data_IF_306808457196
#
_entry.id   IF_306808457196
#
_cell.length_a   1.000
_cell.length_b   1.000
_cell.length_c   1.000
_cell.angle_alpha   90.00
_cell.angle_beta   90.00
_cell.angle_gamma   90.00
#
_symmetry.space_group_name_H-M   'P 1'
#
loop_
_entity.id
_entity.type
_entity.pdbx_description
1 polymer ?
2 water ?
#
# COMPACT_ATOMS: atom_id res chain seq x y z
N UNK A 3 -1.40 22.95 16.60
CA UNK A 3 -1.71 22.13 15.39
C UNK A 3 -1.11 22.72 14.11
N UNK A 4 -1.04 21.90 13.07
CA UNK A 4 -0.51 22.31 11.76
C UNK A 4 -1.31 21.61 10.69
N UNK A 5 -1.86 22.39 9.76
CA UNK A 5 -2.64 21.82 8.67
C UNK A 5 -2.11 22.35 7.36
N UNK A 6 -1.80 21.43 6.45
CA UNK A 6 -1.28 21.81 5.15
C UNK A 6 -2.43 21.83 4.16
N UNK A 7 -2.53 22.92 3.42
CA UNK A 7 -3.55 23.10 2.41
C UNK A 7 -2.90 22.84 1.06
N UNK A 8 -3.60 22.12 0.19
CA UNK A 8 -3.10 21.84 -1.15
C UNK A 8 -4.22 22.20 -2.11
N UNK A 9 -3.94 23.13 -3.03
CA UNK A 9 -4.93 23.57 -4.01
C UNK A 9 -4.64 22.99 -5.40
N UNK A 10 -5.63 22.29 -5.96
CA UNK A 10 -5.48 21.66 -7.26
C UNK A 10 -5.49 22.63 -8.43
N UNK A 11 -4.92 23.82 -8.22
CA UNK A 11 -4.87 24.86 -9.25
C UNK A 11 -3.65 25.76 -9.04
N UNK A 12 -3.09 26.28 -10.12
CA UNK A 12 -1.94 27.17 -10.01
C UNK A 12 -2.34 28.60 -10.30
N UNK A 13 -3.59 28.81 -10.72
CA UNK A 13 -4.07 30.15 -11.04
C UNK A 13 -4.33 30.88 -9.74
N UNK A 14 -4.17 32.20 -9.77
CA UNK A 14 -4.36 33.01 -8.59
C UNK A 14 -5.83 33.22 -8.20
N UNK A 15 -6.72 33.24 -9.18
CA UNK A 15 -8.11 33.46 -8.87
C UNK A 15 -8.98 32.22 -8.81
N UNK A 16 -8.35 31.06 -8.79
CA UNK A 16 -9.08 29.80 -8.73
C UNK A 16 -10.23 29.79 -7.72
N UNK A 17 -11.39 29.27 -8.14
CA UNK A 17 -12.55 29.20 -7.24
C UNK A 17 -12.23 28.24 -6.09
N UNK A 18 -11.30 27.32 -6.33
CA UNK A 18 -10.94 26.36 -5.29
C UNK A 18 -9.95 26.99 -4.31
N UNK A 19 -9.18 27.97 -4.76
CA UNK A 19 -8.24 28.65 -3.87
C UNK A 19 -9.06 29.60 -3.01
N UNK A 20 -10.14 30.12 -3.60
CA UNK A 20 -11.04 31.02 -2.89
C UNK A 20 -11.78 30.25 -1.81
N UNK A 21 -12.13 28.99 -2.11
CA UNK A 21 -12.82 28.15 -1.13
C UNK A 21 -11.82 27.83 -0.02
N UNK A 22 -10.55 27.67 -0.40
CA UNK A 22 -9.50 27.36 0.54
C UNK A 22 -9.22 28.51 1.49
N UNK A 23 -9.44 29.73 1.03
CA UNK A 23 -9.22 30.91 1.88
C UNK A 23 -10.33 30.94 2.93
N UNK A 24 -11.55 30.61 2.54
CA UNK A 24 -12.69 30.60 3.45
C UNK A 24 -12.49 29.52 4.51
N UNK A 25 -11.97 28.37 4.09
CA UNK A 25 -11.73 27.30 5.03
C UNK A 25 -10.66 27.74 6.02
N UNK A 26 -9.56 28.30 5.51
CA UNK A 26 -8.48 28.77 6.36
C UNK A 26 -8.99 29.73 7.43
N UNK A 27 -10.02 30.50 7.09
CA UNK A 27 -10.61 31.47 7.99
C UNK A 27 -11.56 30.90 9.03
N UNK A 28 -12.37 29.93 8.64
CA UNK A 28 -13.30 29.34 9.57
C UNK A 28 -12.63 28.56 10.70
N UNK A 29 -11.34 28.29 10.56
CA UNK A 29 -10.62 27.57 11.61
C UNK A 29 -9.86 28.63 12.40
N UNK A 30 -9.54 29.72 11.71
CA UNK A 30 -8.84 30.80 12.36
C UNK A 30 -7.57 30.38 13.07
N UNK A 31 -7.60 30.41 14.40
CA UNK A 31 -6.42 30.04 15.18
C UNK A 31 -6.47 28.64 15.80
N UNK A 32 -7.56 27.91 15.57
CA UNK A 32 -7.67 26.56 16.11
C UNK A 32 -6.51 25.71 15.53
N UNK A 33 -5.94 26.17 14.41
CA UNK A 33 -4.84 25.47 13.77
C UNK A 33 -4.03 26.38 12.87
N UNK A 34 -2.76 26.06 12.74
CA UNK A 34 -1.86 26.84 11.91
C UNK A 34 -1.88 26.33 10.47
N UNK A 35 -2.61 27.05 9.61
CA UNK A 35 -2.72 26.69 8.19
C UNK A 35 -1.56 27.22 7.37
N UNK A 36 -1.19 26.45 6.34
CA UNK A 36 -0.12 26.80 5.44
C UNK A 36 -0.47 26.18 4.08
N UNK A 37 0.01 26.79 3.00
CA UNK A 37 -0.28 26.30 1.67
C UNK A 37 0.96 25.63 1.04
N UNK A 38 0.75 24.57 0.27
CA UNK A 38 1.87 23.88 -0.36
C UNK A 38 2.12 24.38 -1.77
N UNK A 39 3.38 24.69 -2.08
CA UNK A 39 3.74 25.16 -3.40
C UNK A 39 4.40 23.99 -4.14
N UNK A 40 3.83 23.61 -5.28
CA UNK A 40 4.37 22.51 -6.05
C UNK A 40 4.21 22.79 -7.55
N UNK A 41 4.26 24.08 -7.89
CA UNK A 41 4.14 24.56 -9.27
C UNK A 41 5.05 23.77 -10.21
N UNK A 42 6.30 23.55 -9.77
CA UNK A 42 7.30 22.81 -10.55
C UNK A 42 7.77 21.54 -9.86
N UNK A 43 7.32 20.41 -10.38
CA UNK A 43 7.71 19.12 -9.86
C UNK A 43 8.05 18.26 -11.07
N UNK A 44 9.12 17.46 -10.98
CA UNK A 44 9.47 16.63 -12.12
C UNK A 44 8.36 15.65 -12.48
N UNK A 45 8.26 15.31 -13.75
CA UNK A 45 7.27 14.34 -14.18
C UNK A 45 7.75 13.05 -13.50
N UNK A 46 6.87 12.37 -12.77
CA UNK A 46 7.30 11.16 -12.10
C UNK A 46 7.66 10.01 -13.05
N UNK A 47 8.65 9.23 -12.63
CA UNK A 47 9.11 8.08 -13.37
C UNK A 47 10.13 7.33 -12.48
N UNK A 48 9.97 6.01 -12.42
CA UNK A 48 10.81 5.15 -11.58
C UNK A 48 12.31 5.27 -11.76
N UNK A 49 12.77 5.40 -13.00
CA UNK A 49 14.21 5.52 -13.27
C UNK A 49 14.86 6.74 -12.64
N UNK A 50 14.04 7.62 -12.05
CA UNK A 50 14.52 8.84 -11.43
C UNK A 50 14.53 8.79 -9.91
N UNK A 51 13.94 7.74 -9.36
CA UNK A 51 13.83 7.61 -7.92
C UNK A 51 15.13 7.59 -7.13
N UNK A 52 16.23 7.22 -7.78
CA UNK A 52 17.52 7.20 -7.06
C UNK A 52 18.13 8.60 -7.03
N UNK A 53 17.50 9.53 -7.74
CA UNK A 53 17.99 10.91 -7.82
C UNK A 53 17.24 11.83 -6.86
N UNK A 54 17.93 12.88 -6.43
CA UNK A 54 17.34 13.87 -5.53
C UNK A 54 16.75 15.03 -6.31
N UNK A 55 15.48 15.30 -6.04
CA UNK A 55 14.75 16.38 -6.67
C UNK A 55 14.25 17.31 -5.55
N UNK A 56 14.88 18.48 -5.41
CA UNK A 56 14.55 19.49 -4.40
C UNK A 56 13.06 19.75 -4.18
N UNK A 57 12.34 20.00 -5.27
CA UNK A 57 10.91 20.26 -5.19
C UNK A 57 10.15 19.10 -4.55
N UNK A 58 10.67 17.89 -4.71
CA UNK A 58 10.06 16.69 -4.14
C UNK A 58 10.44 16.53 -2.67
N UNK A 59 11.71 16.80 -2.36
CA UNK A 59 12.17 16.71 -0.98
C UNK A 59 11.37 17.73 -0.16
N UNK A 60 11.13 18.88 -0.77
CA UNK A 60 10.37 19.99 -0.15
C UNK A 60 8.98 19.57 0.29
N UNK A 61 8.18 19.13 -0.67
CA UNK A 61 6.81 18.69 -0.41
C UNK A 61 6.75 17.56 0.61
N UNK A 62 7.75 16.69 0.59
CA UNK A 62 7.84 15.56 1.51
C UNK A 62 7.89 16.02 2.98
N UNK A 63 8.73 17.00 3.26
CA UNK A 63 8.87 17.53 4.61
C UNK A 63 7.59 18.21 5.04
N UNK A 64 7.11 19.11 4.18
CA UNK A 64 5.88 19.83 4.45
C UNK A 64 4.76 18.91 4.93
N UNK A 65 4.64 17.74 4.29
CA UNK A 65 3.63 16.75 4.66
C UNK A 65 4.01 16.01 5.93
N UNK A 66 5.30 15.86 6.14
CA UNK A 66 5.79 15.17 7.32
C UNK A 66 5.61 16.02 8.57
N UNK A 67 5.74 17.34 8.41
CA UNK A 67 5.60 18.28 9.53
C UNK A 67 4.14 18.58 9.89
N UNK A 68 3.25 18.39 8.91
CA UNK A 68 1.83 18.66 9.08
C UNK A 68 1.08 17.60 9.86
N UNK A 69 0.09 18.04 10.64
CA UNK A 69 -0.74 17.13 11.43
C UNK A 69 -1.83 16.55 10.53
N UNK A 70 -2.28 17.37 9.58
CA UNK A 70 -3.30 16.94 8.64
C UNK A 70 -3.14 17.67 7.32
N UNK A 71 -3.96 17.28 6.34
CA UNK A 71 -3.91 17.85 5.01
C UNK A 71 -5.31 18.02 4.45
N UNK A 72 -5.55 19.18 3.84
CA UNK A 72 -6.84 19.48 3.25
C UNK A 72 -6.62 19.87 1.79
N UNK A 73 -7.23 19.09 0.90
CA UNK A 73 -7.13 19.31 -0.53
C UNK A 73 -8.38 19.98 -1.09
N UNK A 74 -8.18 21.12 -1.74
CA UNK A 74 -9.26 21.86 -2.38
C UNK A 74 -8.91 21.79 -3.86
N UNK A 75 -9.55 20.89 -4.61
CA UNK A 75 -9.19 20.76 -6.01
C UNK A 75 -10.34 20.69 -6.97
N UNK A 76 -10.11 21.16 -8.20
CA UNK A 76 -11.16 21.14 -9.23
C UNK A 76 -11.16 19.75 -9.84
N UNK A 77 -12.17 19.44 -10.64
CA UNK A 77 -12.24 18.15 -11.28
C UNK A 77 -12.10 18.35 -12.78
N UNK A 78 -11.15 17.66 -13.38
CA UNK A 78 -10.96 17.76 -14.81
C UNK A 78 -11.42 16.46 -15.45
N UNK A 79 -12.44 16.54 -16.29
CA UNK A 79 -13.00 15.38 -16.97
C UNK A 79 -13.34 14.27 -15.97
N UNK A 80 -13.86 14.66 -14.80
CA UNK A 80 -14.24 13.71 -13.74
C UNK A 80 -13.08 13.17 -12.92
N UNK A 81 -11.85 13.60 -13.23
CA UNK A 81 -10.71 13.07 -12.52
C UNK A 81 -9.93 14.06 -11.68
N UNK A 82 -8.95 13.51 -10.96
CA UNK A 82 -8.05 14.28 -10.12
C UNK A 82 -7.12 15.05 -11.06
N UNK A 83 -6.93 16.35 -10.81
CA UNK A 83 -6.05 17.17 -11.66
C UNK A 83 -4.67 16.52 -11.84
N UNK A 84 -4.22 16.44 -13.07
CA UNK A 84 -2.93 15.84 -13.35
C UNK A 84 -1.81 16.14 -12.38
N UNK A 85 -1.48 17.43 -12.18
CA UNK A 85 -0.41 17.83 -11.27
C UNK A 85 -0.56 17.31 -9.85
N UNK A 86 -1.79 17.05 -9.44
CA UNK A 86 -2.05 16.55 -8.10
C UNK A 86 -1.73 15.05 -8.04
N UNK A 87 -2.14 14.30 -9.06
CA UNK A 87 -1.88 12.86 -9.11
C UNK A 87 -0.37 12.64 -9.20
N UNK A 88 0.31 13.45 -10.01
CA UNK A 88 1.74 13.35 -10.15
C UNK A 88 2.42 13.63 -8.82
N UNK A 89 1.89 14.58 -8.06
CA UNK A 89 2.46 14.93 -6.75
C UNK A 89 2.33 13.73 -5.80
N UNK A 90 1.13 13.13 -5.81
CA UNK A 90 0.85 11.98 -4.97
C UNK A 90 1.69 10.79 -5.40
N UNK A 91 2.00 10.69 -6.69
CA UNK A 91 2.81 9.58 -7.16
C UNK A 91 4.19 9.65 -6.50
N UNK A 92 4.67 10.85 -6.24
CA UNK A 92 5.97 11.02 -5.58
C UNK A 92 5.85 10.85 -4.06
N UNK A 93 4.88 11.53 -3.46
CA UNK A 93 4.68 11.46 -2.01
C UNK A 93 4.28 10.08 -1.47
N UNK A 94 3.78 9.22 -2.35
CA UNK A 94 3.38 7.88 -1.94
C UNK A 94 4.55 6.90 -2.01
N UNK A 95 5.70 7.36 -2.48
CA UNK A 95 6.86 6.48 -2.57
C UNK A 95 7.45 6.19 -1.19
N UNK A 96 8.05 5.00 -1.05
CA UNK A 96 8.66 4.59 0.20
C UNK A 96 9.76 5.59 0.60
N UNK A 97 9.82 5.89 1.89
CA UNK A 97 10.82 6.83 2.40
C UNK A 97 12.21 6.18 2.40
N UNK A 98 12.25 4.86 2.28
CA UNK A 98 13.52 4.14 2.27
C UNK A 98 13.72 3.44 0.93
N UNK A 99 14.89 3.71 0.34
CA UNK A 99 15.33 3.15 -0.94
C UNK A 99 15.81 1.73 -0.79
N UNK A 100 15.95 1.29 0.47
CA UNK A 100 16.41 -0.06 0.80
C UNK A 100 15.19 -0.94 0.88
N UNK A 101 14.09 -0.28 1.18
CA UNK A 101 12.85 -0.95 1.41
C UNK A 101 11.69 -0.43 0.56
N UNK A 102 11.60 -0.88 -0.70
CA UNK A 102 10.55 -0.49 -1.65
C UNK A 102 9.15 -0.68 -1.06
N UNK A 103 9.00 -1.64 -0.16
CA UNK A 103 7.68 -1.92 0.45
C UNK A 103 7.43 -1.20 1.78
N UNK A 104 8.28 -0.22 2.08
CA UNK A 104 8.14 0.55 3.30
C UNK A 104 7.14 1.69 3.16
N UNK A 105 6.80 2.34 4.28
CA UNK A 105 5.85 3.46 4.37
C UNK A 105 6.40 4.79 3.82
N UNK A 106 5.51 5.55 3.19
CA UNK A 106 5.83 6.85 2.61
C UNK A 106 5.44 7.91 3.64
N UNK A 107 5.61 9.19 3.29
CA UNK A 107 5.23 10.26 4.24
C UNK A 107 3.71 10.29 4.46
N UNK A 108 2.97 9.70 3.52
CA UNK A 108 1.52 9.65 3.57
C UNK A 108 0.95 8.62 4.55
N UNK A 109 1.82 7.81 5.15
CA UNK A 109 1.38 6.78 6.08
C UNK A 109 0.58 7.33 7.26
N UNK A 110 -0.69 6.94 7.33
CA UNK A 110 -1.59 7.35 8.41
C UNK A 110 -1.93 8.85 8.46
N UNK A 111 -1.50 9.64 7.46
CA UNK A 111 -1.80 11.08 7.47
C UNK A 111 -3.27 11.35 7.35
N UNK A 112 -3.78 12.20 8.23
CA UNK A 112 -5.20 12.57 8.21
C UNK A 112 -5.38 13.52 7.04
N UNK A 113 -6.42 13.27 6.25
CA UNK A 113 -6.66 14.08 5.09
C UNK A 113 -8.15 14.16 4.81
N UNK A 114 -8.55 15.21 4.10
CA UNK A 114 -9.94 15.43 3.72
C UNK A 114 -9.95 16.31 2.46
N UNK A 115 -11.05 16.29 1.73
CA UNK A 115 -11.14 17.03 0.47
C UNK A 115 -12.41 17.87 0.28
N UNK A 116 -12.26 18.98 -0.46
CA UNK A 116 -13.35 19.89 -0.81
C UNK A 116 -13.08 20.29 -2.26
N UNK A 117 -14.15 20.54 -3.01
CA UNK A 117 -14.01 20.90 -4.41
C UNK A 117 -15.08 21.87 -4.85
N UNK A 118 -14.76 22.75 -5.80
CA UNK A 118 -15.74 23.73 -6.29
C UNK A 118 -16.05 23.61 -7.78
N UNK A 119 -17.09 22.85 -8.07
CA UNK A 119 -17.51 22.61 -9.45
C UNK A 119 -18.94 22.09 -9.47
N UNK A 120 -19.43 21.77 -10.65
CA UNK A 120 -20.79 21.25 -10.78
C UNK A 120 -20.84 19.83 -11.36
N UNK A 121 -21.06 18.84 -10.49
CA UNK A 121 -21.14 17.47 -10.91
C UNK A 121 -22.08 16.69 -10.00
N UNK A 122 -22.51 15.51 -10.44
CA UNK A 122 -23.44 14.67 -9.66
C UNK A 122 -23.19 14.77 -8.16
N UNK A 126 -19.79 11.53 -7.67
CA UNK A 126 -18.89 11.38 -8.82
C UNK A 126 -17.82 12.44 -8.75
N UNK A 127 -17.98 13.35 -7.80
CA UNK A 127 -17.03 14.43 -7.61
C UNK A 127 -15.84 13.89 -6.83
N UNK A 128 -16.12 13.26 -5.70
CA UNK A 128 -15.07 12.72 -4.82
C UNK A 128 -14.78 11.22 -4.91
N UNK A 129 -15.33 10.54 -5.91
CA UNK A 129 -15.09 9.11 -6.05
C UNK A 129 -13.61 8.78 -6.17
N UNK A 130 -12.91 9.51 -7.03
CA UNK A 130 -11.48 9.31 -7.25
C UNK A 130 -10.68 9.39 -5.95
N UNK A 131 -10.88 10.47 -5.21
CA UNK A 131 -10.17 10.67 -3.96
C UNK A 131 -10.53 9.65 -2.89
N UNK A 132 -11.80 9.26 -2.81
CA UNK A 132 -12.23 8.29 -1.81
C UNK A 132 -11.53 6.93 -1.97
N UNK A 133 -11.23 6.58 -3.21
CA UNK A 133 -10.58 5.30 -3.50
C UNK A 133 -9.06 5.37 -3.41
N UNK A 134 -8.48 6.47 -3.87
CA UNK A 134 -7.02 6.64 -3.88
C UNK A 134 -6.34 7.02 -2.56
N UNK A 135 -6.83 8.06 -1.91
CA UNK A 135 -6.21 8.55 -0.67
C UNK A 135 -6.06 7.49 0.42
N UNK A 136 -7.09 6.63 0.59
CA UNK A 136 -7.02 5.57 1.61
C UNK A 136 -6.07 4.44 1.17
N UNK A 137 -6.03 4.22 -0.14
CA UNK A 137 -5.19 3.18 -0.73
C UNK A 137 -3.70 3.49 -0.56
N UNK A 138 -3.33 4.77 -0.61
CA UNK A 138 -1.94 5.13 -0.43
C UNK A 138 -1.63 5.38 1.05
N UNK A 139 -2.38 4.65 1.88
CA UNK A 139 -2.23 4.64 3.33
C UNK A 139 -2.57 5.87 4.16
N UNK A 141 -5.41 8.51 6.14
CA UNK A 141 -6.66 8.39 6.89
C UNK A 141 -7.62 9.48 6.43
N UNK A 142 -8.58 9.07 5.61
CA UNK A 142 -9.56 9.98 5.02
C UNK A 142 -10.79 10.30 5.87
N UNK A 143 -10.90 11.56 6.28
CA UNK A 143 -12.04 12.05 7.04
C UNK A 143 -13.11 12.25 5.97
N UNK A 144 -13.96 11.25 5.80
CA UNK A 144 -14.98 11.27 4.75
C UNK A 144 -16.20 12.17 4.93
N UNK A 145 -15.97 13.47 5.14
CA UNK A 145 -17.01 14.49 5.28
C UNK A 145 -16.68 15.52 4.21
N UNK A 146 -16.74 15.12 2.95
CA UNK A 146 -16.37 15.99 1.85
C UNK A 146 -17.44 16.97 1.36
N UNK A 147 -17.07 18.25 1.32
CA UNK A 147 -17.95 19.33 0.88
C UNK A 147 -17.71 19.74 -0.57
N UNK A 148 -18.75 19.57 -1.39
CA UNK A 148 -18.68 19.96 -2.79
C UNK A 148 -19.49 21.25 -2.98
N UNK A 149 -18.82 22.30 -3.46
CA UNK A 149 -19.49 23.59 -3.65
C UNK A 149 -19.66 23.96 -5.11
N UNK A 150 -20.88 24.32 -5.53
CA UNK A 150 -21.15 24.69 -6.92
C UNK A 150 -20.70 26.12 -7.19
N UNK A 151 -20.73 26.54 -8.45
CA UNK A 151 -20.31 27.88 -8.80
C UNK A 151 -21.51 28.78 -9.13
N UNK A 152 -21.67 29.84 -8.34
CA UNK A 152 -22.75 30.79 -8.58
C UNK A 152 -22.52 31.46 -9.94
N UNK A 153 -23.61 31.67 -10.69
CA UNK A 153 -23.55 32.25 -12.03
C UNK A 153 -23.04 33.70 -12.11
N UNK A 154 -22.88 34.33 -10.97
CA UNK A 154 -22.39 35.71 -10.90
C UNK A 154 -20.87 35.72 -10.95
N UNK A 155 -20.27 34.72 -10.32
CA UNK A 155 -18.83 34.58 -10.26
C UNK A 155 -18.20 34.62 -11.67
N UNK A 156 -18.97 34.16 -12.66
CA UNK A 156 -18.50 34.13 -14.03
C UNK A 156 -18.13 35.49 -14.61
N UNK A 157 -18.69 36.56 -14.03
CA UNK A 157 -18.41 37.92 -14.50
C UNK A 157 -17.65 38.76 -13.47
N UNK A 158 -17.87 38.46 -12.19
CA UNK A 158 -17.20 39.18 -11.10
C UNK A 158 -15.91 38.44 -10.73
N UNK A 159 -15.87 37.15 -11.05
CA UNK A 159 -14.71 36.32 -10.75
C UNK A 159 -14.63 36.00 -9.27
N UNK A 160 -15.74 36.20 -8.57
CA UNK A 160 -15.77 35.94 -7.13
C UNK A 160 -16.81 34.88 -6.79
N UNK A 161 -16.36 33.86 -6.04
CA UNK A 161 -17.21 32.76 -5.62
C UNK A 161 -18.06 33.10 -4.39
N UNK A 162 -19.35 32.77 -4.48
CA UNK A 162 -20.28 33.00 -3.40
C UNK A 162 -20.81 31.66 -2.91
N UNK A 163 -20.68 31.40 -1.62
CA UNK A 163 -21.13 30.14 -1.03
C UNK A 163 -22.38 30.35 -0.17
N UNK A 164 -23.39 29.51 -0.37
CA UNK A 164 -24.61 29.62 0.41
C UNK A 164 -24.26 29.36 1.87
N UNK A 165 -25.16 29.73 2.77
CA UNK A 165 -24.94 29.54 4.19
C UNK A 165 -25.03 28.06 4.52
N UNK A 166 -25.85 27.34 3.78
CA UNK A 166 -26.00 25.93 4.02
C UNK A 166 -24.69 25.22 3.66
N UNK A 167 -24.10 25.59 2.52
CA UNK A 167 -22.85 24.97 2.10
C UNK A 167 -21.71 25.40 3.01
N UNK A 168 -21.79 26.65 3.46
CA UNK A 168 -20.77 27.18 4.35
C UNK A 168 -20.82 26.43 5.69
N UNK A 169 -21.96 25.83 5.99
CA UNK A 169 -22.15 25.07 7.22
C UNK A 169 -21.46 23.72 7.08
N UNK A 170 -21.60 23.12 5.89
CA UNK A 170 -20.97 21.85 5.61
C UNK A 170 -19.47 22.00 5.77
N UNK A 171 -18.94 23.08 5.19
CA UNK A 171 -17.53 23.37 5.22
C UNK A 171 -16.98 23.58 6.63
N UNK A 172 -17.76 24.22 7.50
CA UNK A 172 -17.30 24.47 8.87
C UNK A 172 -17.38 23.19 9.69
N UNK A 173 -18.37 22.35 9.39
CA UNK A 173 -18.54 21.07 10.08
C UNK A 173 -17.41 20.15 9.64
N UNK A 174 -17.08 20.23 8.35
CA UNK A 174 -16.00 19.45 7.76
C UNK A 174 -14.69 19.86 8.42
N UNK A 175 -14.54 21.16 8.69
CA UNK A 175 -13.34 21.66 9.34
C UNK A 175 -13.33 21.16 10.77
N UNK A 176 -14.51 20.94 11.34
CA UNK A 176 -14.61 20.45 12.71
C UNK A 176 -14.31 18.97 12.81
N UNK A 177 -14.81 18.20 11.86
CA UNK A 177 -14.57 16.77 11.84
C UNK A 177 -13.06 16.52 11.66
N UNK A 178 -12.40 17.41 10.90
CA UNK A 178 -10.97 17.31 10.63
C UNK A 178 -10.17 17.65 11.89
N UNK A 179 -10.65 18.61 12.67
CA UNK A 179 -9.97 19.02 13.89
C UNK A 179 -10.10 17.99 15.00
N UNK A 180 -11.21 17.26 14.99
CA UNK A 180 -11.48 16.24 15.99
C UNK A 180 -10.64 15.00 15.71
N UNK A 181 -10.51 14.65 14.44
CA UNK A 181 -9.74 13.48 14.01
C UNK A 181 -8.31 13.66 14.46
N UNK A 182 -7.86 14.89 14.30
CA UNK A 182 -6.56 15.19 14.72
C UNK A 182 -6.50 15.17 16.20
N UNK A 183 -7.64 15.35 16.82
CA UNK A 183 -7.70 15.37 18.28
C UNK A 183 -7.57 13.97 18.85
N UNK A 184 -8.40 13.06 18.36
CA UNK A 184 -8.38 11.68 18.84
C UNK A 184 -7.01 11.03 18.68
N UNK B 3 -8.76 -24.94 -8.61
CA UNK B 3 -7.94 -24.16 -7.62
C UNK B 3 -6.44 -24.33 -7.86
N UNK B 4 -5.73 -23.21 -7.86
CA UNK B 4 -4.29 -23.24 -8.04
C UNK B 4 -3.64 -22.51 -6.88
N UNK B 5 -2.78 -23.22 -6.16
CA UNK B 5 -2.08 -22.64 -5.03
C UNK B 5 -0.59 -22.69 -5.33
N UNK B 6 0.05 -21.54 -5.27
CA UNK B 6 1.48 -21.43 -5.56
C UNK B 6 2.30 -21.46 -4.27
N UNK B 7 3.21 -22.43 -4.18
CA UNK B 7 4.07 -22.58 -3.02
C UNK B 7 5.37 -21.83 -3.26
N UNK B 8 5.83 -21.09 -2.26
CA UNK B 8 7.08 -20.35 -2.36
C UNK B 8 7.90 -20.74 -1.16
N UNK B 9 8.98 -21.48 -1.40
CA UNK B 9 9.87 -21.94 -0.34
C UNK B 9 11.01 -20.94 -0.13
N UNK B 10 11.20 -20.52 1.11
CA UNK B 10 12.24 -19.55 1.44
C UNK B 10 13.68 -20.08 1.49
N UNK B 11 13.96 -21.11 0.70
CA UNK B 11 15.30 -21.70 0.63
C UNK B 11 15.58 -22.21 -0.78
N UNK B 12 16.86 -22.27 -1.13
CA UNK B 12 17.27 -22.72 -2.45
C UNK B 12 17.85 -24.13 -2.45
N UNK B 13 18.02 -24.70 -1.27
CA UNK B 13 18.55 -26.05 -1.18
C UNK B 13 17.46 -27.09 -1.37
N UNK B 14 17.83 -28.23 -1.96
CA UNK B 14 16.92 -29.32 -2.22
C UNK B 14 16.46 -30.00 -0.93
N UNK B 15 17.37 -30.19 0.02
CA UNK B 15 17.01 -30.85 1.26
C UNK B 15 16.50 -29.95 2.38
N UNK B 16 16.23 -28.70 2.04
CA UNK B 16 15.74 -27.74 3.00
C UNK B 16 14.62 -28.35 3.82
N UNK B 17 14.61 -28.06 5.12
CA UNK B 17 13.57 -28.57 6.01
C UNK B 17 12.24 -27.89 5.75
N UNK B 18 12.31 -26.65 5.27
CA UNK B 18 11.09 -25.91 4.94
C UNK B 18 10.49 -26.50 3.66
N UNK B 19 11.37 -26.94 2.75
CA UNK B 19 10.89 -27.53 1.51
C UNK B 19 10.16 -28.81 1.86
N UNK B 20 10.65 -29.50 2.89
CA UNK B 20 10.05 -30.75 3.35
C UNK B 20 8.68 -30.49 3.97
N UNK B 21 8.56 -29.39 4.69
CA UNK B 21 7.29 -29.04 5.31
C UNK B 21 6.29 -28.70 4.21
N UNK B 22 6.79 -28.12 3.12
CA UNK B 22 5.94 -27.75 2.01
C UNK B 22 5.44 -29.02 1.32
N UNK B 23 6.33 -29.97 1.15
CA UNK B 23 5.97 -31.24 0.53
C UNK B 23 4.83 -31.88 1.30
N UNK B 24 4.80 -31.65 2.60
CA UNK B 24 3.73 -32.22 3.42
C UNK B 24 2.43 -31.45 3.26
N UNK B 25 2.53 -30.13 3.12
CA UNK B 25 1.33 -29.33 2.94
C UNK B 25 0.76 -29.71 1.57
N UNK B 26 1.64 -29.95 0.60
CA UNK B 26 1.21 -30.28 -0.74
C UNK B 26 0.30 -31.50 -0.85
N UNK B 27 0.62 -32.53 -0.08
CA UNK B 27 -0.17 -33.75 -0.09
C UNK B 27 -1.37 -33.62 0.84
N UNK B 28 -1.27 -32.73 1.83
CA UNK B 28 -2.39 -32.51 2.74
C UNK B 28 -3.50 -31.88 1.90
N UNK B 29 -3.11 -31.06 0.93
CA UNK B 29 -4.07 -30.40 0.05
C UNK B 29 -4.58 -31.47 -0.91
N UNK B 30 -3.65 -32.29 -1.38
CA UNK B 30 -4.02 -33.36 -2.28
C UNK B 30 -4.64 -32.84 -3.56
N UNK B 31 -5.73 -33.47 -3.98
CA UNK B 31 -6.40 -33.08 -5.21
C UNK B 31 -7.35 -31.90 -5.06
N UNK B 32 -7.37 -31.29 -3.88
CA UNK B 32 -8.25 -30.16 -3.65
C UNK B 32 -7.76 -28.91 -4.39
N UNK B 33 -6.52 -28.95 -4.86
CA UNK B 33 -5.93 -27.82 -5.57
C UNK B 33 -4.67 -28.22 -6.36
N UNK B 34 -4.41 -27.53 -7.45
CA UNK B 34 -3.21 -27.81 -8.23
C UNK B 34 -2.10 -27.02 -7.55
N UNK B 35 -1.19 -27.72 -6.86
CA UNK B 35 -0.10 -27.02 -6.19
C UNK B 35 1.12 -26.90 -7.09
N UNK B 36 1.69 -25.71 -7.13
CA UNK B 36 2.83 -25.43 -7.96
C UNK B 36 3.93 -24.82 -7.08
N UNK B 37 5.17 -24.84 -7.56
CA UNK B 37 6.26 -24.24 -6.80
C UNK B 37 6.92 -23.12 -7.60
N UNK B 38 7.15 -21.99 -6.94
CA UNK B 38 7.76 -20.87 -7.62
C UNK B 38 9.27 -20.97 -7.64
N UNK B 39 9.83 -20.82 -8.85
CA UNK B 39 11.27 -20.81 -9.05
C UNK B 39 11.65 -19.34 -9.15
N UNK B 40 12.63 -18.91 -8.36
CA UNK B 40 13.03 -17.51 -8.40
C UNK B 40 14.50 -17.28 -8.04
N UNK B 41 15.35 -18.24 -8.36
CA UNK B 41 16.76 -18.11 -8.04
C UNK B 41 17.56 -17.18 -8.98
N UNK B 42 16.97 -16.82 -10.11
CA UNK B 42 17.64 -15.93 -11.07
C UNK B 42 17.00 -14.53 -11.09
N UNK B 43 16.19 -14.24 -10.08
CA UNK B 43 15.55 -12.94 -9.95
C UNK B 43 16.60 -11.91 -9.49
N UNK B 44 16.83 -10.86 -10.30
CA UNK B 44 17.82 -9.83 -9.97
C UNK B 44 17.56 -9.03 -8.71
N UNK B 45 18.63 -8.47 -8.17
CA UNK B 45 18.60 -7.64 -6.97
C UNK B 45 17.72 -6.43 -7.33
N UNK B 46 16.78 -6.08 -6.46
CA UNK B 46 15.90 -4.95 -6.75
C UNK B 46 16.73 -3.67 -6.96
N UNK B 47 16.56 -3.05 -8.12
CA UNK B 47 17.36 -1.88 -8.46
C UNK B 47 16.68 -0.53 -8.78
N UNK B 48 15.38 -0.44 -8.53
CA UNK B 48 14.61 0.79 -8.83
C UNK B 48 14.60 1.10 -10.31
N UNK B 49 14.84 0.08 -11.14
CA UNK B 49 14.88 0.23 -12.60
C UNK B 49 13.70 -0.50 -13.28
N UNK B 50 12.95 0.21 -14.12
CA UNK B 50 11.78 -0.38 -14.76
C UNK B 50 12.06 -1.34 -15.94
N UNK B 51 13.28 -1.32 -16.49
CA UNK B 51 13.60 -2.24 -17.56
C UNK B 51 13.75 -3.64 -16.94
N UNK B 52 14.52 -3.72 -15.85
CA UNK B 52 14.75 -4.97 -15.12
C UNK B 52 13.41 -5.57 -14.73
N UNK B 53 12.36 -4.75 -14.82
CA UNK B 53 10.99 -5.14 -14.50
C UNK B 53 10.52 -6.25 -15.41
N UNK B 54 10.82 -6.12 -16.70
CA UNK B 54 10.42 -7.10 -17.70
C UNK B 54 11.40 -8.25 -17.82
N UNK B 55 12.39 -8.25 -16.94
CA UNK B 55 13.36 -9.33 -16.94
C UNK B 55 12.49 -10.58 -16.89
N UNK B 56 12.85 -11.61 -17.67
CA UNK B 56 12.14 -12.89 -17.76
C UNK B 56 11.76 -13.56 -16.44
N UNK B 57 12.71 -13.67 -15.52
CA UNK B 57 12.40 -14.33 -14.27
C UNK B 57 11.41 -13.51 -13.44
N UNK B 58 11.42 -12.20 -13.63
CA UNK B 58 10.50 -11.32 -12.89
C UNK B 58 9.10 -11.35 -13.51
N UNK B 59 9.02 -11.31 -14.84
CA UNK B 59 7.73 -11.36 -15.50
C UNK B 59 7.07 -12.72 -15.22
N UNK B 60 7.88 -13.78 -15.21
CA UNK B 60 7.43 -15.15 -14.94
C UNK B 60 6.76 -15.30 -13.57
N UNK B 61 7.44 -14.86 -12.52
CA UNK B 61 6.93 -14.94 -11.16
C UNK B 61 5.61 -14.16 -11.05
N UNK B 62 5.53 -13.03 -11.73
CA UNK B 62 4.35 -12.18 -11.73
C UNK B 62 3.16 -12.90 -12.37
N UNK B 63 3.39 -13.57 -13.49
CA UNK B 63 2.34 -14.31 -14.19
C UNK B 63 1.87 -15.48 -13.35
N UNK B 64 2.81 -16.12 -12.67
CA UNK B 64 2.51 -17.26 -11.81
C UNK B 64 1.63 -16.85 -10.63
N UNK B 65 1.94 -15.69 -10.03
CA UNK B 65 1.18 -15.18 -8.88
C UNK B 65 -0.22 -14.78 -9.35
N UNK B 66 -0.26 -14.20 -10.53
CA UNK B 66 -1.51 -13.75 -11.13
C UNK B 66 -2.40 -14.96 -11.44
N UNK B 67 -1.78 -16.08 -11.81
CA UNK B 67 -2.50 -17.31 -12.13
C UNK B 67 -3.04 -18.01 -10.89
N UNK B 68 -2.26 -17.98 -9.82
CA UNK B 68 -2.62 -18.62 -8.55
C UNK B 68 -3.87 -18.04 -7.89
N UNK B 69 -4.51 -18.84 -7.07
CA UNK B 69 -5.71 -18.41 -6.36
C UNK B 69 -5.28 -17.99 -4.96
N UNK B 70 -4.23 -18.65 -4.47
CA UNK B 70 -3.69 -18.33 -3.15
C UNK B 70 -2.22 -18.66 -3.20
N UNK B 71 -1.51 -18.16 -2.22
CA UNK B 71 -0.08 -18.39 -2.12
C UNK B 71 0.26 -18.90 -0.75
N UNK B 72 1.17 -19.87 -0.70
CA UNK B 72 1.59 -20.43 0.57
C UNK B 72 3.10 -20.35 0.71
N UNK B 73 3.55 -19.56 1.67
CA UNK B 73 4.98 -19.42 1.89
C UNK B 73 5.47 -20.34 3.00
N UNK B 74 6.54 -21.06 2.70
CA UNK B 74 7.19 -21.96 3.65
C UNK B 74 8.57 -21.37 3.74
N UNK B 75 8.86 -20.72 4.85
CA UNK B 75 10.15 -20.06 4.94
C UNK B 75 10.84 -20.07 6.27
N UNK B 76 12.17 -20.02 6.24
CA UNK B 76 12.96 -19.99 7.46
C UNK B 76 12.97 -18.55 7.97
N UNK B 77 13.79 -18.27 8.97
CA UNK B 77 13.89 -16.93 9.52
C UNK B 77 15.37 -16.62 9.83
N UNK B 78 15.90 -15.59 9.16
CA UNK B 78 17.28 -15.19 9.37
C UNK B 78 17.27 -14.15 10.49
N UNK B 79 17.73 -14.55 11.67
CA UNK B 79 17.77 -13.65 12.82
C UNK B 79 16.42 -12.92 13.00
N UNK B 80 15.35 -13.71 13.04
CA UNK B 80 14.00 -13.20 13.24
C UNK B 80 13.45 -12.26 12.16
N UNK B 81 13.96 -12.38 10.94
CA UNK B 81 13.50 -11.54 9.84
C UNK B 81 13.31 -12.34 8.55
N UNK B 82 12.46 -11.82 7.67
CA UNK B 82 12.19 -12.43 6.38
C UNK B 82 13.47 -12.63 5.59
N UNK B 83 13.68 -13.84 5.03
CA UNK B 83 14.90 -14.11 4.24
C UNK B 83 15.12 -13.08 3.13
N UNK B 84 16.37 -12.65 2.95
CA UNK B 84 16.70 -11.68 1.93
C UNK B 84 16.10 -11.97 0.57
N UNK B 85 16.29 -13.18 0.04
CA UNK B 85 15.76 -13.57 -1.27
C UNK B 85 14.22 -13.47 -1.42
N UNK B 86 13.50 -13.77 -0.35
CA UNK B 86 12.05 -13.70 -0.39
C UNK B 86 11.61 -12.24 -0.35
N UNK B 87 12.28 -11.44 0.48
CA UNK B 87 11.95 -10.02 0.58
C UNK B 87 12.27 -9.32 -0.74
N UNK B 88 13.39 -9.68 -1.36
CA UNK B 88 13.73 -9.07 -2.64
C UNK B 88 12.63 -9.44 -3.64
N UNK B 89 12.18 -10.69 -3.57
CA UNK B 89 11.13 -11.17 -4.46
C UNK B 89 9.87 -10.32 -4.31
N UNK B 90 9.50 -10.03 -3.05
CA UNK B 90 8.30 -9.24 -2.78
C UNK B 90 8.45 -7.77 -3.19
N UNK B 91 9.67 -7.26 -3.22
CA UNK B 91 9.90 -5.88 -3.64
C UNK B 91 9.45 -5.74 -5.10
N UNK B 92 9.77 -6.73 -5.92
CA UNK B 92 9.39 -6.73 -7.32
C UNK B 92 7.91 -6.97 -7.55
N UNK B 93 7.36 -8.00 -6.91
CA UNK B 93 5.95 -8.31 -7.08
C UNK B 93 5.02 -7.26 -6.49
N UNK B 94 5.54 -6.45 -5.56
CA UNK B 94 4.72 -5.42 -4.96
C UNK B 94 4.66 -4.17 -5.82
N UNK B 95 5.42 -4.12 -6.91
CA UNK B 95 5.38 -2.97 -7.82
C UNK B 95 4.03 -2.99 -8.52
N UNK B 96 3.49 -1.80 -8.79
CA UNK B 96 2.19 -1.72 -9.46
C UNK B 96 2.30 -2.26 -10.87
N UNK B 97 1.24 -2.92 -11.32
CA UNK B 97 1.16 -3.50 -12.67
C UNK B 97 1.21 -2.45 -13.75
N UNK B 98 0.66 -1.27 -13.44
CA UNK B 98 0.60 -0.17 -14.40
C UNK B 98 1.76 0.77 -14.23
N UNK B 99 2.80 0.54 -15.01
CA UNK B 99 4.00 1.38 -14.99
C UNK B 99 3.70 2.86 -14.80
N UNK B 100 2.82 3.37 -15.66
CA UNK B 100 2.43 4.77 -15.65
C UNK B 100 1.46 5.18 -14.55
N UNK B 101 1.45 4.42 -13.46
CA UNK B 101 0.59 4.72 -12.34
C UNK B 101 1.19 3.97 -11.16
N UNK B 102 2.30 4.48 -10.61
CA UNK B 102 2.99 3.85 -9.48
C UNK B 102 2.06 3.70 -8.28
N UNK B 103 0.91 4.36 -8.39
CA UNK B 103 -0.11 4.35 -7.37
C UNK B 103 -1.10 3.19 -7.55
N UNK B 104 -1.11 2.61 -8.75
CA UNK B 104 -2.00 1.50 -9.04
C UNK B 104 -1.66 0.20 -8.31
N UNK B 105 -2.54 -0.80 -8.38
CA UNK B 105 -2.33 -2.09 -7.71
C UNK B 105 -1.32 -3.03 -8.39
N UNK B 106 -0.73 -3.91 -7.58
CA UNK B 106 0.24 -4.89 -8.05
C UNK B 106 -0.43 -6.27 -8.12
N UNK B 107 0.28 -7.29 -8.59
CA UNK B 107 -0.31 -8.62 -8.69
C UNK B 107 -0.72 -9.16 -7.31
N UNK B 108 -0.12 -8.62 -6.25
CA UNK B 108 -0.40 -9.03 -4.88
C UNK B 108 -1.69 -8.43 -4.33
N UNK B 109 -2.33 -7.58 -5.11
CA UNK B 109 -3.56 -6.94 -4.66
C UNK B 109 -4.61 -7.97 -4.29
N UNK B 110 -4.83 -8.12 -2.99
CA UNK B 110 -5.81 -9.04 -2.47
C UNK B 110 -5.51 -10.52 -2.69
N UNK B 111 -4.25 -10.89 -2.87
CA UNK B 111 -3.94 -12.31 -3.06
C UNK B 111 -4.05 -12.98 -1.71
N UNK B 112 -4.82 -14.06 -1.66
CA UNK B 112 -4.94 -14.81 -0.43
C UNK B 112 -3.57 -15.41 -0.21
N UNK B 113 -3.08 -15.35 1.02
CA UNK B 113 -1.77 -15.89 1.36
C UNK B 113 -1.67 -16.35 2.79
N UNK B 114 -0.83 -17.33 3.04
CA UNK B 114 -0.59 -17.79 4.39
C UNK B 114 0.87 -18.23 4.48
N UNK B 115 1.36 -18.45 5.70
CA UNK B 115 2.76 -18.78 5.91
C UNK B 115 2.99 -19.88 6.93
N UNK B 116 4.03 -20.69 6.69
CA UNK B 116 4.42 -21.75 7.62
C UNK B 116 5.93 -21.64 7.79
N UNK B 117 6.45 -22.04 8.94
CA UNK B 117 7.89 -21.93 9.15
C UNK B 117 8.57 -23.02 9.96
N UNK B 118 9.70 -23.49 9.46
CA UNK B 118 10.50 -24.46 10.17
C UNK B 118 11.61 -23.64 10.81
N UNK B 119 11.51 -23.45 12.12
CA UNK B 119 12.51 -22.68 12.87
C UNK B 119 12.21 -22.76 14.36
N UNK B 120 13.26 -22.82 15.17
CA UNK B 120 13.11 -22.91 16.62
C UNK B 120 13.44 -21.55 17.28
N UNK B 121 12.46 -20.66 17.37
CA UNK B 121 12.69 -19.36 17.95
C UNK B 121 11.97 -19.20 19.26
N UNK B 122 12.04 -18.00 19.85
CA UNK B 122 11.37 -17.73 21.12
C UNK B 122 9.88 -18.01 21.05
N UNK B 123 9.14 -17.27 20.22
CA UNK B 123 7.71 -17.48 20.12
C UNK B 123 7.10 -17.34 18.73
N UNK B 124 5.99 -18.05 18.48
CA UNK B 124 5.30 -18.00 17.18
C UNK B 124 5.11 -16.54 16.78
N UNK B 125 4.72 -15.72 17.75
CA UNK B 125 4.53 -14.30 17.52
C UNK B 125 5.80 -13.72 16.89
N UNK B 126 6.92 -13.80 17.61
CA UNK B 126 8.21 -13.28 17.13
C UNK B 126 8.70 -13.94 15.84
N UNK B 127 8.20 -15.14 15.57
CA UNK B 127 8.59 -15.84 14.36
C UNK B 127 7.90 -15.20 13.14
N UNK B 128 6.56 -15.25 13.14
CA UNK B 128 5.74 -14.72 12.05
C UNK B 128 5.41 -13.25 12.15
N UNK B 129 6.14 -12.51 12.98
CA UNK B 129 5.89 -11.09 13.17
C UNK B 129 6.08 -10.29 11.88
N UNK B 130 7.26 -10.43 11.28
CA UNK B 130 7.58 -9.72 10.05
C UNK B 130 6.58 -9.96 8.92
N UNK B 131 6.23 -11.21 8.68
CA UNK B 131 5.28 -11.54 7.63
C UNK B 131 3.89 -10.99 7.91
N UNK B 132 3.46 -11.08 9.17
CA UNK B 132 2.14 -10.60 9.61
C UNK B 132 1.99 -9.09 9.44
N UNK B 133 3.13 -8.41 9.42
CA UNK B 133 3.21 -6.97 9.28
C UNK B 133 3.28 -6.60 7.80
N UNK B 134 4.19 -7.25 7.08
CA UNK B 134 4.39 -6.98 5.67
C UNK B 134 3.29 -7.40 4.69
N UNK B 135 3.00 -8.70 4.62
CA UNK B 135 2.01 -9.19 3.68
C UNK B 135 0.72 -8.39 3.57
N UNK B 136 0.12 -8.02 4.70
CA UNK B 136 -1.12 -7.23 4.62
C UNK B 136 -0.80 -5.81 4.10
N UNK B 137 0.30 -5.25 4.60
CA UNK B 137 0.70 -3.91 4.20
C UNK B 137 0.80 -3.84 2.70
N UNK B 138 1.34 -4.89 2.08
CA UNK B 138 1.45 -4.87 0.63
C UNK B 138 0.15 -5.35 -0.04
N UNK B 139 -0.96 -5.16 0.67
CA UNK B 139 -2.32 -5.47 0.20
C UNK B 139 -2.72 -6.91 -0.04
N UNK B 141 -4.22 -10.73 1.22
CA UNK B 141 -5.21 -11.19 2.17
C UNK B 141 -4.61 -12.30 3.00
N UNK B 142 -4.00 -11.94 4.12
CA UNK B 142 -3.38 -12.94 4.97
C UNK B 142 -4.35 -13.83 5.76
N UNK B 143 -4.28 -15.14 5.49
CA UNK B 143 -5.09 -16.13 6.20
C UNK B 143 -4.21 -16.39 7.43
N UNK B 144 -4.48 -15.65 8.49
CA UNK B 144 -3.69 -15.68 9.73
C UNK B 144 -3.84 -16.87 10.68
N UNK B 145 -3.44 -18.05 10.22
CA UNK B 145 -3.46 -19.27 11.03
C UNK B 145 -2.15 -19.97 10.66
N UNK B 146 -1.07 -19.34 11.10
CA UNK B 146 0.28 -19.79 10.79
C UNK B 146 0.81 -20.91 11.66
N UNK B 147 1.48 -21.86 11.03
CA UNK B 147 2.03 -23.00 11.75
C UNK B 147 3.54 -22.90 11.75
N UNK B 148 4.12 -23.00 12.94
CA UNK B 148 5.57 -22.97 13.06
C UNK B 148 6.03 -24.36 13.49
N UNK B 149 7.02 -24.93 12.81
CA UNK B 149 7.51 -26.26 13.15
C UNK B 149 8.98 -26.29 13.57
N UNK B 150 9.30 -26.86 14.75
CA UNK B 150 10.68 -26.95 15.22
C UNK B 150 11.45 -28.09 14.55
N UNK B 151 12.77 -28.08 14.70
CA UNK B 151 13.62 -29.10 14.10
C UNK B 151 14.01 -30.18 15.11
N UNK B 152 13.75 -31.44 14.75
CA UNK B 152 14.10 -32.56 15.62
C UNK B 152 15.55 -32.97 15.35
N UNK B 153 16.22 -33.47 16.39
CA UNK B 153 17.63 -33.85 16.33
C UNK B 153 17.97 -34.77 15.18
N UNK B 154 17.19 -35.85 15.08
CA UNK B 154 17.39 -36.85 14.05
C UNK B 154 17.48 -36.26 12.65
N UNK B 155 16.78 -35.16 12.42
CA UNK B 155 16.80 -34.50 11.11
C UNK B 155 18.22 -34.15 10.66
N UNK B 156 19.12 -33.92 11.61
CA UNK B 156 20.49 -33.58 11.25
C UNK B 156 21.30 -34.80 10.82
N UNK B 157 21.04 -35.94 11.45
CA UNK B 157 21.76 -37.17 11.12
C UNK B 157 21.03 -38.00 10.06
N UNK B 158 19.71 -37.81 9.95
CA UNK B 158 18.95 -38.55 8.96
C UNK B 158 18.60 -37.63 7.81
N UNK B 159 18.60 -36.32 8.08
CA UNK B 159 18.28 -35.35 7.06
C UNK B 159 16.79 -35.25 6.85
N UNK B 160 16.03 -36.01 7.64
CA UNK B 160 14.56 -36.01 7.53
C UNK B 160 13.85 -35.25 8.64
N UNK B 161 13.13 -34.20 8.24
CA UNK B 161 12.35 -33.40 9.17
C UNK B 161 11.20 -34.28 9.66
N UNK B 162 11.02 -34.30 10.97
CA UNK B 162 9.94 -35.08 11.59
C UNK B 162 8.93 -34.08 12.15
N UNK B 163 7.66 -34.22 11.74
CA UNK B 163 6.59 -33.34 12.19
C UNK B 163 5.63 -34.05 13.14
N UNK B 164 5.56 -33.56 14.37
CA UNK B 164 4.69 -34.16 15.37
C UNK B 164 3.27 -34.26 14.82
N UNK B 165 2.51 -35.18 15.38
CA UNK B 165 1.14 -35.38 14.96
C UNK B 165 0.36 -34.10 15.25
N UNK B 166 0.75 -33.39 16.31
CA UNK B 166 0.08 -32.15 16.70
C UNK B 166 0.33 -31.04 15.67
N UNK B 167 1.58 -30.91 15.22
CA UNK B 167 1.92 -29.89 14.24
C UNK B 167 1.28 -30.25 12.91
N UNK B 168 1.18 -31.55 12.64
CA UNK B 168 0.57 -32.03 11.43
C UNK B 168 -0.93 -31.67 11.43
N UNK B 169 -1.54 -31.68 12.61
CA UNK B 169 -2.95 -31.33 12.74
C UNK B 169 -3.11 -29.82 12.49
N UNK B 170 -2.21 -29.04 13.10
CA UNK B 170 -2.18 -27.58 12.94
C UNK B 170 -2.09 -27.26 11.46
N UNK B 171 -1.11 -27.87 10.81
CA UNK B 171 -0.88 -27.68 9.38
C UNK B 171 -2.14 -28.00 8.58
N UNK B 172 -2.80 -29.11 8.89
CA UNK B 172 -4.02 -29.54 8.20
C UNK B 172 -5.11 -28.46 8.32
N UNK B 173 -5.19 -27.88 9.51
CA UNK B 173 -6.14 -26.82 9.82
C UNK B 173 -5.77 -25.54 9.05
N UNK B 174 -4.48 -25.31 8.86
CA UNK B 174 -4.05 -24.13 8.12
C UNK B 174 -4.36 -24.33 6.64
N UNK B 175 -4.22 -25.57 6.16
CA UNK B 175 -4.51 -25.89 4.76
C UNK B 175 -6.00 -25.69 4.53
N UNK B 176 -6.81 -26.15 5.47
CA UNK B 176 -8.26 -26.01 5.35
C UNK B 176 -8.69 -24.54 5.42
N UNK B 177 -7.97 -23.75 6.20
CA UNK B 177 -8.27 -22.32 6.34
C UNK B 177 -7.99 -21.61 5.01
N UNK B 178 -6.88 -21.95 4.36
CA UNK B 178 -6.50 -21.35 3.09
C UNK B 178 -7.47 -21.75 1.96
N UNK B 179 -7.87 -23.02 1.94
CA UNK B 179 -8.79 -23.52 0.92
C UNK B 179 -10.18 -22.93 1.13
N UNK B 180 -10.50 -22.63 2.38
CA UNK B 180 -11.80 -22.08 2.70
C UNK B 180 -11.86 -20.62 2.22
N UNK B 181 -10.78 -19.87 2.45
CA UNK B 181 -10.71 -18.47 2.03
C UNK B 181 -10.82 -18.39 0.53
N UNK B 182 -10.24 -19.38 -0.15
CA UNK B 182 -10.27 -19.43 -1.60
C UNK B 182 -11.70 -19.70 -2.07
N UNK B 183 -12.47 -20.46 -1.32
CA UNK B 183 -13.81 -20.72 -1.74
C UNK B 183 -14.69 -19.51 -1.67
N UNK B 184 -14.34 -18.48 -0.94
CA UNK B 184 -15.16 -17.30 -1.09
C UNK B 184 -14.46 -16.21 -1.90
#
# INVERSE_FOLDING_TARGET
XSKRILFIVGSFSEGSFNRQLAKKAETIIGDRAQVSYLSYDRVPFFNQDLETSVHPEVAHAREEVQEADAIWIFSPVYNYAIPGPVKNLLDWLSRSLDLSDPTGPSVLQDKIVTVSSVANGASPEEVFEDYRSLLPFIRXHLVDQLTGVPINSEAWSTGILKVSAEKLAELSAQADALLSAIENLEHHHHHH
XSKRILFIVGSFSEGSFNRQLAKKAETIIGDRAQVSYLSYDRVPFFNQDLETSVHPEVAHAREEVQEADAIWIFSPVYNYAIPGPVKNLLDWLSRSLDLSDPTGPSVLQDKIVTVSSVANGASPEEVFEDYRSLLPFIRXHLVDQLTGVPINSEAWSTGILKVSAEKLAELSAQADALLSAIENLEHHHHHH
#
